data_IF_367319308806
#
_entry.id   IF_367319308806
#
_cell.length_a   1.000
_cell.length_b   1.000
_cell.length_c   1.000
_cell.angle_alpha   90.00
_cell.angle_beta   90.00
_cell.angle_gamma   90.00
#
_symmetry.space_group_name_H-M   'P 1'
#
loop_
_entity.id
_entity.type
_entity.pdbx_description
1 polymer ?
#
# COMPACT_ATOMS: atom_id res chain seq x y z
N UNK A 1 -31.46 -8.71 31.53
CA UNK A 1 -29.69 -9.61 31.03
C UNK A 1 -29.29 -9.28 29.85
N UNK A 2 -27.65 -8.95 30.37
CA UNK A 2 -26.78 -8.22 29.22
C UNK A 2 -26.07 -8.86 28.75
N UNK A 3 -25.85 -9.33 27.07
CA UNK A 3 -24.86 -10.19 26.94
C UNK A 3 -23.93 -9.33 26.86
N UNK A 4 -22.80 -9.18 27.64
CA UNK A 4 -21.27 -9.10 27.05
C UNK A 4 -20.86 -9.00 26.02
N UNK A 5 -20.11 -8.69 24.85
CA UNK A 5 -19.40 -8.62 23.66
C UNK A 5 -18.03 -9.63 24.14
N UNK A 6 -18.02 -10.61 23.43
CA UNK A 6 -17.08 -11.79 23.96
C UNK A 6 -15.85 -10.98 22.93
N UNK A 7 -14.94 -10.62 23.63
CA UNK A 7 -13.51 -10.10 23.00
C UNK A 7 -12.58 -11.18 22.35
N UNK A 8 -12.60 -11.66 20.97
CA UNK A 8 -11.87 -12.55 20.46
C UNK A 8 -10.12 -12.38 20.61
N UNK A 9 -9.78 -13.67 21.12
CA UNK A 9 -8.10 -13.43 21.61
C UNK A 9 -7.76 -12.61 20.06
N UNK A 10 -6.92 -12.05 19.89
CA UNK A 10 -6.23 -11.50 19.15
C UNK A 10 -4.40 -12.19 19.00
N UNK A 11 -4.74 -13.43 18.11
CA UNK A 11 -3.46 -14.21 18.29
C UNK A 11 -2.34 -13.05 17.15
N UNK A 12 -1.01 -12.84 18.07
CA UNK A 12 0.10 -12.19 16.99
C UNK A 12 0.18 -12.62 16.38
N UNK A 13 0.21 -11.37 15.35
CA UNK A 13 0.94 -11.89 13.45
C UNK A 13 2.27 -12.66 13.75
N UNK A 14 2.73 -13.59 13.23
CA UNK A 14 3.96 -14.01 12.96
C UNK A 14 5.26 -12.90 12.82
N UNK A 15 5.70 -12.57 13.45
CA UNK A 15 6.86 -11.83 13.64
C UNK A 15 7.77 -11.86 12.12
N UNK A 16 8.11 -11.33 11.45
CA UNK A 16 8.81 -11.62 10.38
C UNK A 16 10.70 -11.75 11.16
N UNK A 17 10.76 -13.35 11.35
CA UNK A 17 11.76 -13.87 12.01
C UNK A 17 13.09 -13.08 10.99
N UNK A 18 14.11 -12.18 11.76
CA UNK A 18 15.31 -11.99 11.60
C UNK A 18 15.73 -10.56 10.64
N UNK A 19 14.73 -9.47 11.41
CA UNK A 19 15.47 -8.32 11.39
C UNK A 19 15.48 -7.60 12.59
N UNK A 20 16.66 -7.68 13.42
CA UNK A 20 17.21 -7.08 14.60
C UNK A 20 17.32 -5.66 14.39
N UNK A 21 16.90 -5.19 13.17
CA UNK A 21 17.13 -3.72 13.08
C UNK A 21 16.22 -3.06 11.96
N UNK A 22 15.61 -1.74 12.60
CA UNK A 22 14.69 -0.62 11.93
C UNK A 22 15.07 -1.17 9.85
N UNK A 23 14.02 -1.52 9.09
CA UNK A 23 14.59 -1.56 7.87
C UNK A 23 14.62 0.03 7.03
N UNK A 24 13.69 0.55 8.05
CA UNK A 24 13.69 2.16 7.32
C UNK A 24 14.91 3.09 6.24
N UNK A 25 16.05 2.60 7.10
CA UNK A 25 17.40 2.69 6.49
C UNK A 25 17.44 2.41 5.25
N UNK A 26 17.28 1.44 5.08
CA UNK A 26 17.18 0.43 3.80
C UNK A 26 16.11 0.74 2.75
N UNK A 27 15.28 0.62 2.79
CA UNK A 27 14.23 0.95 2.09
C UNK A 27 14.77 2.74 1.93
N UNK A 28 15.10 3.51 2.41
CA UNK A 28 15.27 5.24 2.43
C UNK A 28 16.38 4.76 1.41
N UNK A 29 17.08 3.94 1.42
CA UNK A 29 18.19 3.86 0.12
C UNK A 29 17.70 3.56 -1.06
N UNK A 30 16.84 1.93 -1.01
CA UNK A 30 16.17 1.94 -2.40
C UNK A 30 15.11 3.20 -2.69
N UNK A 31 14.48 4.04 -1.72
CA UNK A 31 13.97 5.13 -2.51
C UNK A 31 14.74 6.21 -3.23
N UNK A 32 15.96 6.20 -2.60
CA UNK A 32 16.42 6.73 -3.59
C UNK A 32 17.43 6.40 -5.16
N UNK A 33 17.70 5.42 -4.76
CA UNK A 33 17.90 4.39 -6.00
C UNK A 33 16.51 4.31 -7.08
N UNK A 34 15.34 4.88 -7.08
CA UNK A 34 14.07 5.05 -7.73
C UNK A 34 14.14 6.20 -8.34
N UNK A 35 14.96 7.05 -8.76
CA UNK A 35 15.59 8.32 -8.85
C UNK A 35 14.15 9.77 -8.78
N UNK A 36 13.03 8.83 -8.19
CA UNK A 36 12.16 9.64 -7.56
C UNK A 36 11.84 11.15 -7.67
N UNK A 37 11.38 12.12 -7.95
CA UNK A 37 11.56 13.56 -7.72
C UNK A 37 11.04 13.89 -5.85
N UNK A 38 12.38 13.99 -5.10
CA UNK A 38 11.77 14.13 -4.07
C UNK A 38 10.68 15.56 -3.70
N UNK A 39 10.50 16.25 -4.40
CA UNK A 39 8.99 17.47 -4.02
C UNK A 39 7.95 16.58 -4.06
N UNK A 40 8.31 15.07 -4.65
CA UNK A 40 6.99 14.54 -4.53
C UNK A 40 6.72 14.07 -2.76
N UNK A 41 7.64 14.07 -1.76
CA UNK A 41 7.57 13.54 -0.61
C UNK A 41 7.61 14.38 0.21
N UNK A 42 6.40 14.14 1.54
CA UNK A 42 6.34 14.98 2.40
C UNK A 42 6.94 14.67 3.70
N UNK A 43 8.20 14.75 4.11
CA UNK A 43 9.01 13.78 5.34
C UNK A 43 8.38 14.15 6.54
N UNK A 44 7.45 14.97 6.78
CA UNK A 44 7.04 15.12 8.03
C UNK A 44 5.94 13.81 8.07
N UNK A 45 5.62 13.25 7.36
CA UNK A 45 4.19 12.05 7.73
C UNK A 45 4.75 10.93 7.52
N UNK A 46 6.00 10.87 7.25
CA UNK A 46 6.56 9.21 7.11
C UNK A 46 6.74 8.52 8.58
N UNK A 47 6.47 7.21 8.44
CA UNK A 47 6.58 6.33 9.58
C UNK A 47 7.22 5.09 9.31
N UNK A 48 7.44 4.46 9.75
CA UNK A 48 8.03 2.77 9.53
C UNK A 48 7.64 2.08 11.27
N UNK A 49 6.66 0.64 10.07
CA UNK A 49 5.77 -0.09 11.34
C UNK A 49 6.26 -1.30 11.41
N UNK A 50 7.93 -1.49 11.76
CA UNK A 50 8.87 -2.20 11.84
C UNK A 50 8.10 -2.73 13.80
N UNK A 51 8.82 -3.75 14.20
CA UNK A 51 8.79 -3.96 15.59
C UNK A 51 9.01 -3.07 16.58
N UNK A 52 10.55 -2.35 16.13
CA UNK A 52 10.96 -1.38 17.04
C UNK A 52 9.81 0.22 17.01
N UNK A 53 9.10 0.64 16.08
CA UNK A 53 8.49 1.67 16.06
C UNK A 53 7.38 1.56 15.71
N UNK A 54 6.97 0.35 15.42
CA UNK A 54 5.06 0.02 16.16
C UNK A 54 4.97 -1.14 16.90
N UNK A 55 4.52 -0.32 18.21
CA UNK A 55 4.28 -1.70 19.24
C UNK A 55 3.94 -2.81 19.02
N UNK A 56 4.55 -3.91 19.14
CA UNK A 56 4.01 -5.09 19.27
C UNK A 56 2.56 -5.71 19.86
N UNK A 57 2.24 -4.96 20.49
CA UNK A 57 0.84 -4.80 20.62
C UNK A 57 -0.07 -4.47 20.18
N UNK A 58 0.16 -3.34 19.05
CA UNK A 58 -0.69 -2.37 18.36
C UNK A 58 -1.52 -3.01 17.00
N UNK A 59 -3.09 -2.69 17.09
CA UNK A 59 -3.67 -3.09 16.39
C UNK A 59 -3.16 -3.71 14.47
N UNK A 60 -3.59 -5.11 14.19
CA UNK A 60 -3.25 -5.20 13.24
C UNK A 60 -4.42 -4.66 12.12
N UNK A 61 -5.49 -4.30 12.05
CA UNK A 61 -6.45 -3.71 11.45
C UNK A 61 -6.81 -1.80 12.51
N UNK A 62 -6.68 -1.00 11.39
CA UNK A 62 -7.41 0.41 11.71
C UNK A 62 -8.91 0.84 10.81
N UNK A 63 -9.84 1.21 11.91
CA UNK A 63 -10.86 2.03 11.51
C UNK A 63 -10.81 3.11 11.05
N UNK A 64 -10.70 3.65 9.64
CA UNK A 64 -10.65 5.11 9.05
C UNK A 64 -12.19 5.06 8.44
N UNK A 65 -12.90 6.41 8.52
CA UNK A 65 -13.96 6.91 7.67
C UNK A 65 -14.66 5.70 7.54
N UNK A 66 -15.04 4.79 8.96
CA UNK A 66 -16.00 3.89 8.32
C UNK A 66 -15.25 2.79 8.18
N UNK A 67 -14.53 2.40 7.49
CA UNK A 67 -13.74 1.01 7.51
C UNK A 67 -12.72 0.71 7.93
N UNK A 68 -12.92 -0.59 7.84
CA UNK A 68 -11.49 -1.27 8.47
C UNK A 68 -10.18 -1.42 7.06
N UNK A 69 -9.19 -1.34 7.80
CA UNK A 69 -7.70 -1.73 6.44
C UNK A 69 -6.79 -1.73 7.70
N UNK A 70 -6.08 -2.72 6.92
CA UNK A 70 -4.97 -3.61 7.66
C UNK A 70 -3.57 -2.39 7.80
N UNK A 71 -3.07 -2.75 8.88
CA UNK A 71 -1.46 -1.57 9.77
C UNK A 71 -0.49 -2.71 8.52
N UNK A 72 0.43 -1.91 7.80
CA UNK A 72 1.39 -2.34 7.03
C UNK A 72 2.61 -2.54 7.97
N UNK A 73 2.40 -3.48 8.68
CA UNK A 73 3.34 -4.11 9.74
C UNK A 73 4.81 -4.25 8.88
N UNK A 74 5.91 -4.10 9.57
CA UNK A 74 7.29 -4.62 8.31
C UNK A 74 7.36 -3.26 7.34
N UNK A 75 6.73 -2.93 7.06
CA UNK A 75 6.96 -1.38 6.13
C UNK A 75 7.29 -0.20 6.54
N UNK A 76 8.30 0.71 5.53
CA UNK A 76 8.77 2.17 5.88
C UNK A 76 7.76 2.82 4.95
N UNK A 77 6.59 3.70 5.15
CA UNK A 77 5.75 4.56 4.69
C UNK A 77 6.82 5.84 4.67
N UNK A 78 6.77 6.16 2.75
CA UNK A 78 7.28 8.03 2.65
C UNK A 78 6.22 8.46 2.31
N UNK A 79 5.39 9.66 2.78
CA UNK A 79 4.61 9.96 2.63
C UNK A 79 4.37 11.24 1.42
N UNK A 80 3.51 11.01 0.48
CA UNK A 80 3.85 11.85 -1.13
C UNK A 80 2.88 13.00 -0.66
N UNK A 81 3.38 13.95 -1.07
CA UNK A 81 2.36 15.50 -1.18
C UNK A 81 1.09 15.23 -2.06
N UNK A 82 -0.28 15.44 -1.34
CA UNK A 82 -1.66 15.78 -2.01
C UNK A 82 -1.77 16.51 -2.64
N UNK A 83 -2.78 17.10 -3.17
CA UNK A 83 -3.11 18.51 -3.88
C UNK A 83 -3.94 18.75 -2.55
N UNK A 84 -3.65 20.15 -2.07
CA UNK A 84 -4.40 20.72 -0.71
C UNK A 84 -5.61 21.30 -1.15
N UNK A 85 -6.01 21.50 -2.26
CA UNK A 85 -7.52 22.31 -3.18
C UNK A 85 -8.21 20.84 -3.29
N UNK A 86 -7.79 19.93 -3.73
CA UNK A 86 -8.68 18.55 -3.83
C UNK A 86 -8.89 18.00 -2.41
N UNK A 87 -7.71 17.84 -1.82
CA UNK A 87 -8.09 16.97 -0.47
C UNK A 87 -8.91 17.51 0.14
N UNK A 88 -8.68 18.83 0.44
CA UNK A 88 -9.55 20.09 1.55
C UNK A 88 -10.98 19.99 0.91
N UNK A 89 -11.34 20.19 -0.80
CA UNK A 89 -13.22 20.20 -0.97
C UNK A 89 -13.65 18.31 -0.98
N UNK A 90 -12.74 17.90 -1.27
CA UNK A 90 -13.25 16.49 -1.06
C UNK A 90 -13.26 15.52 -0.02
N UNK A 91 -12.91 16.05 1.31
CA UNK A 91 -12.76 15.95 2.95
C UNK A 91 -11.43 14.56 2.94
N UNK A 92 -11.03 14.43 1.79
CA UNK A 92 -10.51 12.78 1.39
C UNK A 92 -10.08 12.34 2.75
N UNK A 93 -9.11 13.02 3.23
CA UNK A 93 -8.80 12.40 4.64
C UNK A 93 -9.75 12.07 6.32
N UNK A 94 -10.84 12.35 6.00
CA UNK A 94 -11.93 12.51 6.91
C UNK A 94 -12.90 11.17 6.37
N UNK A 95 -13.70 11.45 5.12
CA UNK A 95 -14.33 10.69 4.42
C UNK A 95 -14.45 9.37 3.79
N UNK A 96 -12.53 9.59 3.03
CA UNK A 96 -12.25 8.59 1.93
C UNK A 96 -11.77 7.49 2.61
N UNK A 97 -11.96 6.18 2.49
CA UNK A 97 -11.37 4.51 2.82
C UNK A 97 -9.78 4.90 2.96
N UNK A 98 -9.07 3.77 3.51
CA UNK A 98 -8.01 3.65 3.05
C UNK A 98 -7.95 2.18 2.34
N UNK A 99 -6.92 2.10 1.25
CA UNK A 99 -6.82 1.19 0.94
C UNK A 99 -5.20 1.41 0.14
N UNK A 100 -5.14 0.04 -0.74
CA UNK A 100 -3.18 0.16 -0.92
C UNK A 100 -3.79 -0.48 -2.31
N UNK A 101 -2.66 -0.43 -3.60
CA UNK A 101 -2.72 -0.48 -4.98
C UNK A 101 -1.10 -1.01 -4.51
N UNK A 102 -1.37 -2.13 -5.03
CA UNK A 102 0.41 -2.69 -5.79
C UNK A 102 0.63 -2.58 -7.07
N UNK A 103 1.88 -1.91 -6.92
CA UNK A 103 2.65 -2.18 -8.35
C UNK A 103 4.03 -2.19 -8.43
N UNK A 104 4.20 -2.14 -9.47
CA UNK A 104 5.80 -2.82 -9.86
C UNK A 104 6.81 -0.89 -9.81
N UNK A 105 8.04 -1.23 -9.51
CA UNK A 105 9.04 0.09 -9.36
C UNK A 105 9.12 1.13 -10.31
N UNK A 106 8.92 1.11 -11.54
CA UNK A 106 9.17 1.43 -13.01
C UNK A 106 7.75 2.33 -13.38
N UNK A 107 6.82 1.94 -12.41
CA UNK A 107 5.36 2.94 -12.76
C UNK A 107 5.01 3.67 -11.98
N UNK A 108 6.03 3.52 -10.70
CA UNK A 108 5.93 4.47 -9.62
C UNK A 108 6.48 6.31 -9.88
N UNK A 109 7.19 6.74 -10.79
CA UNK A 109 7.42 8.04 -11.19
C UNK A 109 6.12 8.62 -11.86
N UNK A 110 5.68 7.59 -13.03
CA UNK A 110 4.46 8.29 -13.61
C UNK A 110 3.03 8.23 -12.65
N UNK A 111 2.71 7.09 -11.54
CA UNK A 111 1.81 7.53 -10.80
C UNK A 111 1.77 8.59 -9.97
N UNK A 112 2.99 8.57 -9.00
CA UNK A 112 3.28 9.80 -8.35
C UNK A 112 2.62 11.06 -8.68
N UNK A 113 3.65 11.41 -9.95
CA UNK A 113 3.94 12.76 -10.95
C UNK A 113 2.49 12.81 -11.19
N UNK A 114 1.81 11.79 -11.85
CA UNK A 114 0.05 12.09 -11.89
C UNK A 114 -0.49 12.44 -10.29
N UNK A 115 -0.35 12.04 -9.40
CA UNK A 115 -0.96 12.19 -8.04
C UNK A 115 -2.05 11.69 -8.11
N UNK A 116 -2.72 10.86 -9.51
CA UNK A 116 -3.87 9.52 -9.23
C UNK A 116 -3.11 8.50 -10.19
N UNK A 117 -3.95 7.37 -9.74
CA UNK A 117 -3.49 6.36 -10.33
C UNK A 117 -4.19 6.23 -11.86
N UNK A 118 -3.35 6.04 -12.97
CA UNK A 118 -3.79 5.92 -14.37
C UNK A 118 -4.51 4.81 -14.28
N UNK A 119 -5.61 5.02 -15.58
CA UNK A 119 -6.19 4.31 -16.06
C UNK A 119 -5.24 3.46 -17.07
N UNK A 120 -5.45 2.20 -17.39
CA UNK A 120 -4.20 1.07 -18.27
C UNK A 120 -5.01 2.03 -19.20
N UNK A 121 -4.02 2.04 -20.41
CA UNK A 121 -4.01 2.46 -21.68
C UNK A 121 -4.21 4.45 -21.73
N UNK A 122 -4.05 4.99 -20.42
CA UNK A 122 -3.80 6.42 -20.07
C UNK A 122 -2.53 6.91 -20.88
N UNK A 123 -2.53 7.49 -21.59
CA UNK A 123 -1.40 8.54 -21.47
C UNK A 123 -0.70 9.35 -20.69
N UNK A 124 0.90 9.00 -20.33
CA UNK A 124 1.54 9.22 -19.78
C UNK A 124 2.46 10.73 -19.54
N UNK A 125 2.72 11.51 -18.63
CA UNK A 125 3.14 12.76 -19.12
C UNK A 125 4.90 11.96 -19.68
N UNK A 126 5.19 11.17 -19.49
CA UNK A 126 5.93 10.58 -20.16
C UNK A 126 5.97 10.60 -21.76
N UNK A 127 5.23 10.45 -22.18
CA UNK A 127 4.52 10.29 -24.04
C UNK A 127 4.20 8.49 -24.04
N UNK A 128 4.07 7.55 -22.70
CA UNK A 128 4.36 6.71 -22.58
C UNK A 128 2.82 6.62 -22.40
N UNK A 129 2.43 5.28 -22.81
CA UNK A 129 1.15 4.06 -22.47
C UNK A 129 1.06 3.60 -20.87
N UNK A 130 0.04 4.23 -20.11
CA UNK A 130 -0.21 3.39 -18.76
C UNK A 130 -0.39 1.94 -18.72
N UNK A 131 0.72 1.29 -18.89
CA UNK A 131 0.84 -0.80 -19.14
C UNK A 131 0.29 -1.43 -17.61
N UNK A 132 -0.47 -2.07 -17.73
CA UNK A 132 -0.62 -3.20 -16.43
C UNK A 132 -1.16 -4.31 -17.10
N UNK A 133 -0.63 -5.54 -16.06
CA UNK A 133 -1.00 -6.81 -16.48
C UNK A 133 -2.07 -7.03 -15.44
N UNK A 134 -3.55 -6.18 -15.79
CA UNK A 134 -4.10 -6.79 -14.95
C UNK A 134 -5.27 -7.29 -15.96
N UNK A 135 -6.36 -8.46 -15.12
CA UNK A 135 -7.56 -9.11 -15.92
C UNK A 135 -8.73 -8.40 -16.69
N UNK A 136 -8.93 -6.88 -15.99
CA UNK A 136 -9.62 -6.20 -16.77
C UNK A 136 -9.15 -4.88 -16.41
N UNK A 137 -8.59 -4.19 -17.91
CA UNK A 137 -7.93 -3.13 -17.94
C UNK A 137 -8.88 -1.99 -18.07
N UNK A 138 -10.28 -1.96 -17.79
CA UNK A 138 -11.37 -1.01 -17.69
C UNK A 138 -11.08 -0.38 -16.39
N UNK A 139 -10.73 -0.92 -15.01
CA UNK A 139 -10.44 -0.69 -13.78
C UNK A 139 -9.52 -0.47 -12.60
N UNK A 140 -9.24 0.17 -11.32
CA UNK A 140 -8.14 0.41 -11.17
C UNK A 140 -9.22 -0.42 -10.21
N UNK A 141 -7.90 -1.61 -9.29
CA UNK A 141 -7.91 -2.07 -8.72
C UNK A 141 -7.13 -2.02 -7.35
N UNK A 142 -7.60 -2.12 -6.06
CA UNK A 142 -6.92 -1.77 -4.77
C UNK A 142 -7.55 -3.14 -3.55
N UNK A 143 -6.82 -2.62 -2.28
CA UNK A 143 -7.19 -3.31 -2.13
C UNK A 143 -7.11 -2.93 -0.22
N UNK A 144 -7.80 -3.12 0.95
CA UNK A 144 -7.91 -2.76 2.21
C UNK A 144 -6.77 -3.96 2.91
N UNK A 145 -6.12 -4.73 2.35
CA UNK A 145 -5.54 -5.26 2.86
C UNK A 145 -4.04 -5.01 2.14
N UNK A 146 -2.73 -4.92 2.79
CA UNK A 146 -1.65 -4.65 2.91
C UNK A 146 -1.25 -6.03 1.93
N UNK A 147 -1.72 -7.47 2.99
CA UNK A 147 -1.02 -8.50 2.39
C UNK A 147 -1.36 -9.28 1.05
N UNK A 148 -2.91 -8.77 0.77
CA UNK A 148 -2.93 -8.89 -0.76
C UNK A 148 -2.55 -7.87 -1.69
N UNK A 149 -2.17 -6.56 -1.37
CA UNK A 149 -1.62 -5.82 -2.27
C UNK A 149 -0.14 -5.33 -2.23
N UNK A 150 0.48 -6.89 -1.69
CA UNK A 150 1.91 -7.10 -1.99
C UNK A 150 1.80 -8.70 -2.28
N UNK A 151 0.59 -9.27 -2.82
CA UNK A 151 0.95 -10.64 -3.50
C UNK A 151 2.32 -10.28 -4.51
N UNK A 152 3.26 -11.27 -4.59
CA UNK A 152 3.87 -11.19 -6.06
C UNK A 152 3.36 -10.56 -7.46
N UNK A 153 1.97 -11.40 -8.07
CA UNK A 153 1.21 -11.03 -9.18
C UNK A 153 0.38 -9.41 -9.65
N UNK A 154 0.41 -8.67 -8.56
CA UNK A 154 0.44 -7.45 -8.25
C UNK A 154 1.44 -6.87 -8.11
N UNK A 155 2.80 -6.81 -6.98
CA UNK A 155 3.61 -6.40 -6.51
C UNK A 155 4.94 -7.55 -6.70
N UNK A 156 5.33 -7.03 -7.42
CA UNK A 156 6.53 -7.95 -8.57
C UNK A 156 7.76 -7.79 -7.47
N UNK A 157 8.28 -8.57 -6.84
CA UNK A 157 9.64 -8.38 -5.78
C UNK A 157 10.87 -7.63 -6.79
N UNK A 158 11.30 -6.53 -6.60
CA UNK A 158 12.53 -6.15 -7.22
C UNK A 158 13.97 -6.49 -6.22
N UNK A 159 14.82 -7.32 -6.86
CA UNK A 159 15.88 -8.04 -5.91
C UNK A 159 17.23 -6.48 -6.58
N UNK A 160 17.45 -6.25 -5.30
CA UNK A 160 19.00 -4.75 -5.57
C UNK A 160 19.89 -5.24 -4.03
N UNK A 161 20.63 -5.35 -4.53
CA UNK A 161 22.16 -5.50 -4.07
C UNK A 161 22.51 -4.06 -2.72
N UNK A 162 22.67 -3.91 -1.55
CA UNK A 162 23.18 -2.18 -1.46
C UNK A 162 24.08 -2.76 0.09
N UNK A 163 25.05 -2.38 -0.20
CA UNK A 163 26.36 -2.66 0.73
C UNK A 163 26.56 -3.93 1.01
N UNK A 164 26.88 -5.01 -0.16
CA UNK A 164 27.19 -6.19 -0.37
C UNK A 164 25.90 -7.24 -0.31
N UNK A 165 24.27 -6.52 0.44
CA UNK A 165 23.92 -7.40 1.14
C UNK A 165 22.37 -7.53 -0.06
N UNK A 166 22.31 -8.85 -0.67
CA UNK A 166 20.88 -8.94 -1.68
C UNK A 166 19.79 -8.58 -0.86
N UNK A 167 18.73 -7.78 -1.27
CA UNK A 167 17.41 -7.67 -0.50
C UNK A 167 16.50 -7.55 -1.91
N UNK A 168 15.15 -8.34 -1.11
CA UNK A 168 13.84 -8.34 -2.10
C UNK A 168 13.04 -6.99 -1.72
N UNK A 169 12.56 -6.32 -2.30
CA UNK A 169 12.25 -4.76 -2.08
C UNK A 169 10.38 -5.57 -2.95
N UNK A 170 9.75 -4.74 -2.28
CA UNK A 170 8.10 -4.50 -2.92
C UNK A 170 8.24 -3.17 -2.42
N UNK A 171 6.92 -2.84 -3.40
CA UNK A 171 6.66 -1.05 -3.06
C UNK A 171 4.69 -1.38 -3.54
N UNK A 172 4.10 -0.79 -2.34
CA UNK A 172 2.72 -0.23 -2.92
C UNK A 172 1.89 0.81 -2.15
N UNK A 173 1.38 1.04 -2.74
CA UNK A 173 0.82 2.70 -2.67
C UNK A 173 -0.21 2.61 -1.97
N UNK A 174 0.06 2.84 -0.94
CA UNK A 174 -1.48 2.84 0.31
C UNK A 174 -2.14 4.55 -0.20
N UNK A 175 -3.56 4.38 -0.27
CA UNK A 175 -4.53 5.48 -1.41
C UNK A 175 -5.55 5.88 -0.25
N UNK A 176 -6.21 7.27 -0.27
CA UNK A 176 -7.66 6.97 -0.12
C UNK A 176 -8.20 6.78 -1.29
N UNK A 177 -9.64 5.86 -1.30
CA UNK A 177 -10.42 5.68 -2.06
C UNK A 177 -11.80 6.26 -1.33
N UNK A 178 -12.46 7.03 -2.91
CA UNK A 178 -13.97 7.35 -2.70
C UNK A 178 -14.71 6.62 -1.94
N UNK A 179 -15.71 6.07 -1.19
CA UNK A 179 -16.29 5.03 -0.50
C UNK A 179 -17.72 5.12 -2.16
N UNK A 180 -18.19 6.43 -2.43
CA UNK A 180 -19.15 6.19 -3.66
C UNK A 180 -18.81 5.71 -4.38
N UNK A 181 -17.57 5.56 -5.34
CA UNK A 181 -17.51 5.35 -6.38
C UNK A 181 -16.25 3.47 -6.44
N UNK A 182 -17.34 2.79 -5.45
CA UNK A 182 -15.96 1.39 -5.27
C UNK A 182 -17.43 0.33 -5.56
N UNK A 183 -16.63 -0.94 -6.26
CA UNK A 183 -17.35 -2.25 -6.22
C UNK A 183 -16.41 -3.45 -5.35
N UNK A 184 -16.69 -3.42 -3.95
CA UNK A 184 -16.32 -4.50 -3.49
C UNK A 184 -16.22 -5.98 -3.77
N UNK A 185 -14.90 -6.76 -4.06
CA UNK A 185 -15.11 -8.11 -4.66
C UNK A 185 -14.25 -8.82 -4.18
N UNK A 186 -14.24 -9.99 -4.42
CA UNK A 186 -13.78 -11.07 -3.78
C UNK A 186 -12.38 -11.46 -3.79
N UNK A 187 -11.72 -12.36 -3.41
CA UNK A 187 -10.76 -13.46 -4.04
C UNK A 187 -11.05 -14.68 -3.72
N UNK A 188 -10.56 -15.34 -5.33
CA UNK A 188 -10.48 -17.13 -4.88
C UNK A 188 -9.38 -17.50 -4.27
N UNK A 189 -8.46 -17.17 -3.74
CA UNK A 189 -7.69 -17.40 -3.39
C UNK A 189 -8.23 -17.19 -1.71
N UNK A 190 -8.37 -18.67 -0.83
CA UNK A 190 -8.68 -18.46 0.32
C UNK A 190 -7.66 -18.01 1.23
N UNK A 191 -7.75 -17.32 2.53
CA UNK A 191 -6.69 -16.77 3.54
C UNK A 191 -5.89 -15.84 3.32
N UNK A 192 -5.84 -15.10 2.00
CA UNK A 192 -4.67 -14.06 1.91
C UNK A 192 -4.52 -12.93 3.11
N UNK A 193 -5.64 -12.43 4.18
CA UNK A 193 -5.50 -11.90 5.26
C UNK A 193 -6.26 -12.56 6.52
N UNK A 194 -5.79 -12.67 7.57
CA UNK A 194 -6.14 -13.22 8.64
C UNK A 194 -7.45 -12.31 9.11
N UNK A 195 -7.26 -11.20 8.97
CA UNK A 195 -8.07 -9.99 9.13
C UNK A 195 -9.38 -9.09 8.66
N UNK A 196 -9.45 -9.55 7.40
CA UNK A 196 -10.32 -9.36 6.64
C UNK A 196 -11.00 -10.65 5.59
N UNK A 197 -12.09 -10.38 5.50
CA UNK A 197 -12.91 -11.20 4.89
C UNK A 197 -12.39 -11.31 3.33
N UNK A 198 -11.80 -12.82 2.72
CA UNK A 198 -11.49 -12.73 1.11
C UNK A 198 -12.41 -12.44 0.62
N UNK A 199 -14.01 -12.49 1.03
CA UNK A 199 -15.19 -12.05 0.13
C UNK A 199 -15.33 -11.12 -0.48
N UNK A 200 -14.65 -10.01 0.17
CA UNK A 200 -14.38 -8.67 0.25
C UNK A 200 -13.02 -7.74 -0.14
N UNK A 201 -11.80 -8.56 0.04
CA UNK A 201 -10.48 -8.32 0.08
C UNK A 201 -10.00 -7.10 -1.39
N UNK A 202 -10.59 -7.57 -2.31
CA UNK A 202 -10.27 -6.61 -3.25
C UNK A 202 -11.05 -5.43 -3.96
N UNK A 203 -11.24 -4.02 -4.23
CA UNK A 203 -12.06 -3.68 -4.48
C UNK A 203 -11.98 -2.98 -6.28
N UNK A 204 -12.37 -2.48 -6.88
CA UNK A 204 -12.29 -2.10 -8.37
C UNK A 204 -13.70 -0.81 -8.54
N UNK A 205 -12.96 0.19 -9.16
CA UNK A 205 -13.54 1.40 -9.35
C UNK A 205 -12.78 1.83 -10.86
N UNK A 206 -13.96 2.30 -11.80
CA UNK A 206 -13.95 2.81 -13.14
C UNK A 206 -14.33 4.18 -13.04
N UNK A 207 -13.82 4.43 -11.74
CA UNK A 207 -14.58 6.75 -11.95
C UNK A 207 -12.83 7.08 -11.39
N UNK A 208 -12.69 8.31 -12.72
CA UNK A 208 -11.35 8.62 -12.47
C UNK A 208 -11.55 9.52 -11.48
N UNK A 209 -10.18 9.50 -10.80
CA UNK A 209 -9.75 10.69 -9.81
C UNK A 209 -10.38 10.09 -8.51
N UNK A 210 -11.00 9.08 -8.21
CA UNK A 210 -11.31 8.76 -7.13
C UNK A 210 -10.67 7.51 -6.58
N UNK A 211 -9.33 7.67 -6.82
CA UNK A 211 -8.28 6.81 -6.00
C UNK A 211 -7.00 7.78 -6.20
N UNK A 212 -6.79 8.17 -4.60
CA UNK A 212 -5.80 9.15 -4.64
C UNK A 212 -4.28 8.23 -3.78
N UNK A 213 -2.92 8.31 -4.21
CA UNK A 213 -1.96 7.68 -3.50
C UNK A 213 -1.84 9.21 -2.60
N UNK A 214 -1.33 8.44 -1.11
CA UNK A 214 -0.90 9.36 -0.59
C UNK A 214 0.05 8.62 0.33
N UNK A 215 0.69 7.76 -0.09
CA UNK A 215 2.05 7.58 0.53
C UNK A 215 2.57 5.59 -0.57
N UNK A 216 4.16 6.48 -0.55
CA UNK A 216 4.69 5.14 -0.90
C UNK A 216 5.19 4.28 0.40
N UNK A 217 4.67 2.96 0.49
CA UNK A 217 4.76 1.62 1.42
C UNK A 217 6.09 1.07 0.60
N UNK A 218 7.41 0.80 1.26
CA UNK A 218 8.37 -0.11 0.83
C UNK A 218 8.75 -0.95 1.99
N UNK A 219 8.50 -2.20 1.48
CA UNK A 219 9.09 -3.45 2.30
C UNK A 219 10.86 -3.89 1.48
N UNK A 220 11.56 -4.07 2.37
CA UNK A 220 12.37 -4.70 2.22
C UNK A 220 13.23 -6.24 2.81
N UNK A 221 12.97 -7.29 2.58
CA UNK A 221 13.84 -8.57 3.26
C UNK A 221 14.94 -8.50 2.21
N UNK A 222 16.01 -9.31 3.45
CA UNK A 222 17.25 -9.82 2.91
C UNK A 222 16.91 -11.05 2.03
N UNK A 223 17.39 -11.44 0.70
CA UNK A 223 17.59 -12.15 -0.03
C UNK A 223 17.58 -13.82 0.46
N UNK A 224 17.09 -14.45 0.71
CA UNK A 224 18.12 -15.53 1.30
C UNK A 224 18.91 -16.49 0.11
N UNK A 225 20.38 -16.42 0.13
CA UNK A 225 21.38 -16.84 -0.66
C UNK A 225 20.66 -18.21 -0.70
N UNK A 226 20.09 -18.84 -1.92
CA UNK A 226 19.98 -20.29 -2.28
C UNK A 226 20.95 -20.70 -2.93
#
# INVERSE_FOLDING_TARGET
MGSSPSTIPSTPAPTPAGIDQCPRRVCLQYLKSLHLNRQYFNRRYNKCYCPIHYESSGPNILTVAGSDFTVPIGWSLFAIHVDKGFATNNKIFRNWYTTFYGTSHDKLDDIIHNRFIPFPGDDLLSGKKFVVNLPDQRHIYTSPSINYASLEHVCPINKVTINNVSYDFQVVLQCKQNPTHIKKIGSNKPNICPHLPSTTIQWKTDQRASVVPISLLIRAKKSENI
#
